data_IF_112218366312
#
_entry.id   IF_112218366312
#
_cell.length_a   1.000
_cell.length_b   1.000
_cell.length_c   1.000
_cell.angle_alpha   90.00
_cell.angle_beta   90.00
_cell.angle_gamma   90.00
#
_symmetry.space_group_name_H-M   'P 1'
#
loop_
_entity.id
_entity.type
_entity.pdbx_description
1 polymer ?
#
# COMPACT_ATOMS: atom_id res chain seq x y z
N UNK A 1 -9.71 22.58 27.26
CA UNK A 1 -10.55 23.79 26.63
C UNK A 1 -11.13 24.26 25.68
N UNK A 2 -12.34 24.65 25.87
CA UNK A 2 -13.63 24.69 24.99
C UNK A 2 -12.91 24.33 23.67
N UNK A 3 -12.13 25.80 23.17
CA UNK A 3 -11.59 25.52 21.55
C UNK A 3 -10.54 24.86 21.35
N UNK A 4 -9.85 23.89 22.26
CA UNK A 4 -9.29 22.60 21.71
C UNK A 4 -10.13 21.91 21.49
N UNK A 5 -11.24 21.48 22.34
CA UNK A 5 -12.85 20.51 22.01
C UNK A 5 -12.89 20.40 20.86
N UNK A 6 -13.14 21.74 20.16
CA UNK A 6 -13.73 22.19 18.97
C UNK A 6 -12.92 21.86 17.62
N UNK A 7 -11.72 22.34 17.93
CA UNK A 7 -10.33 21.69 17.18
C UNK A 7 -10.66 20.13 16.82
N UNK A 8 -10.66 19.73 18.10
CA UNK A 8 -10.51 18.12 18.10
C UNK A 8 -11.92 17.37 17.53
N UNK A 9 -12.54 17.93 17.71
CA UNK A 9 -13.82 17.44 17.28
C UNK A 9 -14.39 17.71 15.68
N UNK A 10 -13.60 18.70 15.33
CA UNK A 10 -13.78 19.39 13.49
C UNK A 10 -12.69 18.36 13.06
N UNK A 11 -11.22 17.72 13.84
CA UNK A 11 -10.74 17.11 13.11
C UNK A 11 -11.46 15.67 12.59
N UNK A 12 -11.94 15.23 13.88
CA UNK A 12 -12.58 13.74 13.75
C UNK A 12 -13.57 13.82 12.72
N UNK A 13 -14.93 14.63 12.38
CA UNK A 13 -15.49 15.04 11.50
C UNK A 13 -15.10 15.06 10.17
N UNK A 14 -14.36 15.88 9.57
CA UNK A 14 -13.87 16.23 8.60
C UNK A 14 -12.34 15.70 7.80
N UNK A 15 -11.55 14.71 9.43
CA UNK A 15 -10.71 14.37 8.71
C UNK A 15 -10.79 12.64 9.00
N UNK A 16 -11.03 12.51 10.34
CA UNK A 16 -10.74 10.98 10.59
C UNK A 16 -11.84 9.80 10.03
N UNK A 17 -12.94 10.60 10.21
CA UNK A 17 -14.38 10.18 9.59
C UNK A 17 -14.01 9.58 7.90
N UNK A 18 -13.95 10.49 7.73
CA UNK A 18 -13.71 10.33 6.07
C UNK A 18 -13.14 9.64 5.84
N UNK A 19 -11.63 9.13 6.49
CA UNK A 19 -10.79 8.25 5.84
C UNK A 19 -10.82 6.80 5.99
N UNK A 20 -11.12 6.83 7.29
CA UNK A 20 -11.83 5.49 7.57
C UNK A 20 -12.96 4.81 6.81
N UNK A 21 -13.98 6.03 6.48
CA UNK A 21 -15.25 5.68 5.22
C UNK A 21 -14.52 5.21 3.75
N UNK A 22 -13.65 6.22 3.32
CA UNK A 22 -12.90 5.69 2.44
C UNK A 22 -12.41 4.48 1.95
N UNK A 23 -11.28 4.26 3.31
CA UNK A 23 -10.95 3.17 3.13
C UNK A 23 -11.59 2.10 3.47
N UNK A 24 -12.39 1.76 3.68
CA UNK A 24 -13.62 0.92 3.89
C UNK A 24 -14.26 0.57 2.30
N UNK A 25 -14.79 1.74 1.97
CA UNK A 25 -15.22 2.02 0.24
C UNK A 25 -13.85 1.04 -0.28
N UNK A 26 -12.68 1.10 0.07
CA UNK A 26 -11.55 1.42 -1.48
C UNK A 26 -11.34 -0.44 -1.00
N UNK A 27 -12.03 -1.09 -0.13
CA UNK A 27 -11.52 -1.81 0.30
C UNK A 27 -12.03 -3.71 -0.67
N UNK A 28 -11.07 -4.63 -0.62
CA UNK A 28 -11.61 -5.56 -1.56
C UNK A 28 -12.38 -6.49 -0.71
N UNK A 29 -12.61 -6.41 0.87
CA UNK A 29 -13.19 -7.50 1.81
C UNK A 29 -14.57 -6.91 1.59
N UNK A 30 -15.79 -7.87 2.28
CA UNK A 30 -17.35 -7.45 2.68
C UNK A 30 -16.90 -6.90 4.35
N UNK A 31 -18.03 -5.87 3.86
CA UNK A 31 -18.89 -5.05 4.80
C UNK A 31 -18.49 -6.21 6.54
N UNK A 32 -19.17 -7.23 5.75
CA UNK A 32 -19.45 -8.16 6.98
C UNK A 32 -18.37 -8.99 7.67
N UNK A 33 -17.22 -8.60 7.09
CA UNK A 33 -15.55 -9.56 7.52
C UNK A 33 -15.26 -8.50 8.06
N UNK A 34 -15.23 -6.95 8.38
CA UNK A 34 -15.01 -5.71 9.08
C UNK A 34 -15.34 -5.61 10.24
N UNK A 35 -16.01 -6.50 10.91
CA UNK A 35 -17.09 -6.31 12.15
C UNK A 35 -16.41 -5.16 12.70
N UNK A 36 -15.26 -5.51 13.30
CA UNK A 36 -14.85 -4.66 14.33
C UNK A 36 -14.38 -3.23 13.84
N UNK A 37 -13.71 -3.04 12.53
CA UNK A 37 -14.02 -1.81 12.05
C UNK A 37 -14.83 -1.36 11.89
N UNK A 38 -16.15 -1.86 11.43
CA UNK A 38 -17.53 -0.86 11.05
C UNK A 38 -17.91 -0.69 12.82
N UNK A 39 -17.55 -1.61 13.65
CA UNK A 39 -18.13 -1.02 14.71
C UNK A 39 -17.68 0.31 15.73
N UNK A 40 -16.26 0.15 15.12
CA UNK A 40 -15.34 1.50 16.10
C UNK A 40 -15.86 2.40 15.11
N UNK A 41 -16.28 2.45 13.38
CA UNK A 41 -16.30 3.50 12.75
C UNK A 41 -18.22 4.36 13.55
N UNK A 42 -18.72 3.03 14.28
CA UNK A 42 -19.81 3.54 14.14
C UNK A 42 -19.60 4.40 16.07
N UNK A 43 -18.84 3.94 16.60
CA UNK A 43 -18.69 4.29 17.47
C UNK A 43 -17.77 5.76 17.62
N UNK A 44 -17.31 6.12 16.33
CA UNK A 44 -16.87 7.40 16.21
C UNK A 44 -17.49 8.55 16.17
N UNK A 45 -18.94 8.28 15.07
CA UNK A 45 -20.06 9.31 15.04
C UNK A 45 -20.82 9.56 15.91
N UNK A 46 -21.02 8.31 17.24
CA UNK A 46 -21.67 8.92 18.38
C UNK A 46 -20.85 9.36 19.16
N UNK A 47 -19.78 9.42 19.05
CA UNK A 47 -18.55 9.97 19.95
C UNK A 47 -18.44 11.75 19.28
N UNK A 48 -18.84 11.77 17.91
CA UNK A 48 -18.99 12.98 17.43
C UNK A 48 -20.06 13.58 17.79
N UNK A 49 -21.47 13.22 17.63
CA UNK A 49 -22.71 13.30 17.84
C UNK A 49 -22.87 13.75 19.81
N UNK A 50 -22.19 13.14 20.54
CA UNK A 50 -22.35 13.36 22.03
C UNK A 50 -21.20 13.49 22.66
N UNK A 51 -19.97 14.07 22.36
CA UNK A 51 -18.99 14.72 22.22
C UNK A 51 -18.18 13.68 23.70
N UNK A 52 -18.40 12.29 23.37
CA UNK A 52 -18.26 11.49 24.32
C UNK A 52 -16.70 11.35 24.31
N UNK A 53 -15.65 11.37 23.54
CA UNK A 53 -14.48 10.89 22.94
C UNK A 53 -13.72 11.64 23.63
N UNK A 54 -12.20 11.82 24.37
CA UNK A 54 -11.06 12.37 24.90
C UNK A 54 -10.20 12.13 23.21
N UNK A 55 -10.28 13.91 23.57
CA UNK A 55 -8.76 14.28 22.80
C UNK A 55 -7.83 13.68 22.10
N UNK A 56 -6.91 12.51 23.18
CA UNK A 56 -5.96 11.90 22.74
C UNK A 56 -6.78 10.38 22.48
N UNK A 57 -7.91 10.25 22.40
CA UNK A 57 -8.49 9.06 21.77
C UNK A 57 -8.67 9.27 20.10
N UNK A 58 -9.15 10.57 19.70
CA UNK A 58 -9.70 10.92 18.64
C UNK A 58 -8.20 11.28 17.97
N UNK A 59 -7.07 11.22 18.46
CA UNK A 59 -6.16 11.39 17.61
C UNK A 59 -4.99 10.00 17.78
N UNK A 60 -5.64 9.19 18.10
CA UNK A 60 -4.88 7.72 18.47
C UNK A 60 -6.44 7.11 16.99
N UNK A 61 -7.21 7.62 16.77
CA UNK A 61 -8.42 6.53 16.15
C UNK A 61 -7.86 6.42 14.88
N UNK A 62 -7.14 7.01 13.89
CA UNK A 62 -6.62 5.92 12.76
C UNK A 62 -5.94 5.06 12.96
N UNK A 63 -5.35 5.17 13.56
CA UNK A 63 -4.32 3.90 14.52
C UNK A 63 -4.62 2.89 14.80
N UNK A 64 -5.62 2.92 15.81
CA UNK A 64 -6.33 1.96 16.07
C UNK A 64 -7.48 1.58 15.07
N UNK A 65 -8.15 2.25 14.45
CA UNK A 65 -8.95 1.25 13.52
C UNK A 65 -7.97 0.64 12.67
N UNK A 66 -6.75 1.13 12.03
CA UNK A 66 -6.04 0.03 11.32
C UNK A 66 -5.25 -0.81 11.89
N UNK A 67 -5.38 -1.00 13.21
CA UNK A 67 -5.39 -2.23 14.10
C UNK A 67 -6.45 -3.32 14.05
N UNK A 68 -8.07 -3.13 14.12
CA UNK A 68 -9.04 -3.62 13.93
C UNK A 68 -9.27 -4.12 12.73
N UNK A 69 -8.82 -3.31 11.37
CA UNK A 69 -9.09 -3.42 10.06
C UNK A 69 -7.66 -5.01 9.97
N UNK A 70 -6.70 -4.82 10.10
CA UNK A 70 -5.39 -6.00 10.19
C UNK A 70 -6.25 -7.40 10.81
N UNK A 71 -7.17 -6.93 11.82
CA UNK A 71 -7.08 -8.29 13.03
C UNK A 71 -8.51 -8.84 12.57
N UNK A 72 -9.65 -7.77 11.66
CA UNK A 72 -10.83 -8.23 10.88
C UNK A 72 -10.18 -9.03 9.53
N UNK A 73 -9.20 -8.63 8.97
CA UNK A 73 -8.81 -9.70 7.60
C UNK A 73 -8.08 -11.11 8.21
N UNK A 74 -7.05 -10.91 9.38
CA UNK A 74 -6.67 -12.23 9.72
C UNK A 74 -7.86 -13.23 10.26
N UNK A 75 -8.61 -12.62 10.78
CA UNK A 75 -9.89 -13.48 11.37
C UNK A 75 -10.97 -13.69 9.93
N UNK A 76 -10.99 -13.41 8.92
CA UNK A 76 -11.53 -13.49 8.03
C UNK A 76 -10.79 -14.83 6.94
N UNK A 77 -8.96 -14.61 7.11
CA UNK A 77 -8.22 -15.36 6.51
C UNK A 77 -8.21 -16.96 7.52
N UNK A 78 -8.03 -17.21 8.99
CA UNK A 78 -8.26 -18.42 9.90
C UNK A 78 -9.60 -18.86 9.47
N UNK A 79 -10.41 -18.31 9.24
CA UNK A 79 -11.92 -18.95 9.43
C UNK A 79 -12.22 -18.75 7.62
N UNK A 80 -11.51 -18.99 6.95
CA UNK A 80 -11.56 -19.18 5.20
C UNK A 80 -12.38 -18.37 4.67
N UNK A 81 -12.84 -17.25 5.26
CA UNK A 81 -13.61 -16.62 4.29
C UNK A 81 -13.05 -15.49 3.43
N UNK A 82 -11.55 -15.13 3.45
CA UNK A 82 -11.02 -14.74 2.58
C UNK A 82 -9.41 -15.03 2.26
N UNK A 83 -9.04 -15.32 0.87
CA UNK A 83 -7.44 -15.65 0.48
C UNK A 83 -7.50 -14.14 -0.02
N UNK A 84 -7.63 -13.40 0.23
CA UNK A 84 -7.14 -11.75 -0.40
C UNK A 84 -6.82 -11.39 0.53
N UNK A 85 -5.25 -10.72 0.57
CA UNK A 85 -4.61 -9.87 1.58
C UNK A 85 -4.33 -8.45 1.33
N UNK A 86 -4.41 -8.01 -0.19
CA UNK A 86 -3.97 -7.37 -0.55
C UNK A 86 -4.20 -5.71 0.18
N UNK A 87 -5.58 -6.09 0.50
CA UNK A 87 -5.84 -4.16 1.59
C UNK A 87 -5.10 -4.65 2.83
N UNK A 88 -3.98 -5.28 2.89
CA UNK A 88 -3.46 -5.01 3.93
C UNK A 88 -1.80 -4.08 3.85
N UNK A 89 -1.30 -4.30 2.28
CA UNK A 89 -0.98 -3.46 1.68
C UNK A 89 -1.50 -1.70 1.64
N UNK A 90 -0.86 -0.98 1.97
CA UNK A 90 -1.15 0.30 1.05
C UNK A 90 -0.90 0.84 0.64
N UNK A 91 -2.13 1.61 -0.61
CA UNK A 91 -1.63 2.00 -1.79
C UNK A 91 -1.23 1.00 -2.25
N UNK A 92 -1.68 -0.24 -2.96
CA UNK A 92 -0.80 -1.06 -3.77
C UNK A 92 -0.71 -1.05 -4.87
N UNK A 93 -1.52 -0.16 -5.49
CA UNK A 93 -1.64 0.21 -7.12
C UNK A 93 -0.79 1.34 -7.38
N UNK A 94 -0.22 2.22 -6.32
CA UNK A 94 0.57 3.62 -6.30
C UNK A 94 -0.28 4.54 -6.98
N UNK A 95 -1.73 4.44 -6.64
CA UNK A 95 -2.93 5.82 -7.11
C UNK A 95 -2.41 6.75 -6.26
N UNK A 96 -1.81 6.40 -5.10
CA UNK A 96 -1.67 7.90 -4.18
C UNK A 96 -0.55 8.38 -4.29
N UNK A 97 -0.19 8.74 -5.25
CA UNK A 97 1.52 9.00 -5.12
C UNK A 97 2.56 7.29 -4.72
N UNK A 98 3.39 7.65 -3.74
CA UNK A 98 4.51 6.74 -3.12
C UNK A 98 3.62 6.45 -1.86
N UNK A 99 2.78 6.47 -1.31
CA UNK A 99 2.47 6.75 -0.30
C UNK A 99 2.34 5.21 0.57
N UNK A 100 3.07 5.01 1.45
CA UNK A 100 3.15 3.71 2.22
C UNK A 100 4.48 2.54 1.84
N UNK A 101 4.91 3.34 0.80
CA UNK A 101 6.16 2.99 0.32
C UNK A 101 7.64 3.03 0.65
N UNK A 102 8.12 2.56 0.71
CA UNK A 102 10.28 2.70 1.70
C UNK A 102 10.65 2.46 0.60
N UNK A 103 11.35 3.60 0.46
CA UNK A 103 12.81 3.60 -0.95
C UNK A 103 14.10 3.49 -0.19
N UNK A 104 14.65 2.82 -0.25
CA UNK A 104 16.18 3.00 -0.01
C UNK A 104 17.34 2.44 -1.27
N UNK A 105 18.54 2.62 -0.98
CA UNK A 105 19.37 2.73 -2.53
C UNK A 105 19.28 4.56 -3.23
N UNK A 106 19.71 4.05 -4.15
CA UNK A 106 20.05 5.02 -5.54
C UNK A 106 18.59 5.18 -6.01
N UNK A 107 18.80 6.58 -6.79
CA UNK A 107 17.63 6.82 -7.62
C UNK A 107 16.28 7.41 -7.44
N UNK A 108 15.29 8.24 -8.66
CA UNK A 108 14.48 8.82 -7.96
C UNK A 108 13.40 7.78 -8.07
N UNK A 109 12.56 7.53 -6.85
CA UNK A 109 11.35 6.87 -6.61
C UNK A 109 9.99 7.94 -6.88
N UNK A 110 9.42 8.17 -8.41
CA UNK A 110 8.75 8.86 -8.80
C UNK A 110 7.12 8.00 -9.06
N UNK A 111 6.38 8.83 -9.13
CA UNK A 111 5.09 8.33 -9.25
C UNK A 111 4.55 9.51 -10.65
N UNK A 112 4.07 8.79 -11.76
CA UNK A 112 3.75 10.02 -13.13
C UNK A 112 2.61 10.13 -12.92
N UNK A 113 1.91 10.10 -11.93
CA UNK A 113 -0.04 10.66 -11.91
C UNK A 113 -0.19 9.49 -12.51
N UNK A 114 -0.30 8.68 -12.40
CA UNK A 114 -1.40 7.30 -12.82
C UNK A 114 -0.99 6.72 -12.06
N UNK A 115 -1.48 5.17 -12.13
CA UNK A 115 -1.40 3.98 -11.23
C UNK A 115 -0.29 3.45 -11.65
N UNK A 116 0.79 3.70 -11.85
CA UNK A 116 2.54 3.07 -11.88
C UNK A 116 3.52 4.09 -11.20
N UNK A 117 4.51 3.39 -11.02
CA UNK A 117 5.61 4.14 -10.23
C UNK A 117 7.25 3.89 -10.48
N UNK A 118 8.01 4.76 -11.01
CA UNK A 118 8.87 3.75 -11.25
C UNK A 118 10.63 4.38 -10.06
N UNK A 119 11.24 3.86 -10.61
CA UNK A 119 12.69 4.06 -9.76
C UNK A 119 13.52 4.36 -10.71
N UNK A 120 13.49 6.21 -11.41
CA UNK A 120 14.35 6.39 -12.17
C UNK A 120 15.94 6.82 -12.03
N UNK A 121 16.70 6.04 -12.72
CA UNK A 121 18.20 5.96 -12.92
C UNK A 121 18.90 5.58 -11.56
N UNK A 122 17.83 4.51 -11.14
CA UNK A 122 18.56 3.96 -9.62
C UNK A 122 19.35 2.72 -10.28
N UNK A 123 20.65 2.39 -9.03
CA UNK A 123 20.82 0.92 -8.99
C UNK A 123 20.95 0.63 -6.97
N UNK A 124 21.40 -0.66 -7.14
CA UNK A 124 21.44 -1.20 -5.68
C UNK A 124 19.93 -0.55 -4.94
N UNK A 125 18.51 -0.48 -5.28
CA UNK A 125 17.37 -0.08 -4.55
C UNK A 125 17.08 -1.19 -4.80
N UNK A 126 16.08 -0.19 -3.23
CA UNK A 126 15.08 -1.40 -3.16
C UNK A 126 13.37 -0.52 -2.66
N UNK A 127 12.49 -1.24 -3.10
CA UNK A 127 10.71 -0.63 -2.61
C UNK A 127 9.92 -1.61 -2.00
N UNK A 128 9.72 -1.00 -1.23
CA UNK A 128 8.95 -2.58 -0.42
C UNK A 128 8.11 -1.86 0.71
N UNK A 129 6.80 -2.49 1.53
CA UNK A 129 6.21 -2.03 3.01
C UNK A 129 7.00 -3.63 3.33
N UNK A 130 6.90 -3.45 5.18
CA UNK A 130 6.68 -4.36 6.08
C UNK A 130 5.12 -4.75 6.12
N UNK A 131 4.52 -6.06 6.24
CA UNK A 131 3.34 -6.57 6.90
C UNK A 131 3.72 -7.07 7.83
N UNK A 132 3.02 -6.78 9.26
CA UNK A 132 3.31 -7.25 10.44
C UNK A 132 1.51 -7.90 10.69
N UNK A 133 1.79 -9.42 11.29
CA UNK A 133 1.07 -10.31 12.05
C UNK A 133 0.23 -10.69 10.76
N UNK A 134 0.70 -11.38 9.75
CA UNK A 134 0.18 -12.07 9.11
C UNK A 134 0.25 -13.27 9.50
N UNK A 135 -0.75 -13.88 9.44
CA UNK A 135 -1.60 -15.45 9.97
C UNK A 135 -0.16 -16.55 9.21
N UNK A 136 0.28 -17.85 9.97
CA UNK A 136 0.96 -18.13 9.14
C UNK A 136 0.30 -19.19 8.04
N UNK A 137 1.02 -19.07 7.32
CA UNK A 137 0.36 -19.79 5.68
C UNK A 137 1.56 -19.43 4.48
N UNK A 138 1.08 -20.13 3.50
CA UNK A 138 1.69 -19.93 2.27
C UNK A 138 0.84 -18.51 1.34
N UNK A 139 1.84 -17.85 1.05
CA UNK A 139 1.08 -16.03 0.40
C UNK A 139 1.74 -16.23 -0.84
N UNK A 140 0.72 -15.81 -2.16
CA UNK A 140 1.22 -15.50 -3.12
C UNK A 140 1.44 -14.01 -3.64
N UNK A 141 2.61 -12.97 -4.07
CA UNK A 141 2.52 -11.78 -4.16
C UNK A 141 2.13 -11.61 -5.61
N UNK A 142 1.71 -10.84 -6.30
CA UNK A 142 2.08 -10.54 -8.02
C UNK A 142 1.95 -9.33 -8.18
N UNK A 143 2.48 -8.80 -8.93
CA UNK A 143 2.78 -7.71 -9.61
C UNK A 143 3.04 -7.37 -10.98
N UNK A 144 2.68 -6.47 -11.83
CA UNK A 144 3.19 -6.23 -12.99
C UNK A 144 4.26 -5.26 -12.63
N UNK A 145 5.33 -5.66 -13.87
CA UNK A 145 6.62 -4.65 -13.83
C UNK A 145 7.15 -5.21 -14.85
N UNK A 146 8.30 -4.11 -15.72
CA UNK A 146 9.07 -4.51 -15.66
C UNK A 146 10.28 -3.22 -15.67
N UNK A 147 11.55 -3.37 -16.08
CA UNK A 147 12.62 -2.49 -15.81
C UNK A 147 13.47 -2.76 -17.91
N UNK A 148 13.72 -1.33 -17.74
CA UNK A 148 14.86 -1.14 -18.89
C UNK A 148 15.89 -1.31 -18.38
N UNK A 149 16.71 -1.78 -19.23
CA UNK A 149 18.72 -1.72 -19.02
C UNK A 149 18.78 -0.48 -19.28
N UNK A 150 19.43 0.76 -18.72
CA UNK A 150 19.78 1.80 -18.73
C UNK A 150 20.76 1.94 -19.93
N UNK A 151 20.33 2.53 -21.03
CA UNK A 151 21.32 3.10 -21.90
C UNK A 151 22.24 4.42 -21.65
N UNK A 152 23.17 4.61 -22.26
CA UNK A 152 23.89 6.20 -22.14
C UNK A 152 23.50 6.89 -23.05
N UNK A 153 22.46 6.99 -24.00
CA UNK A 153 22.20 7.79 -24.59
C UNK A 153 21.04 8.39 -24.84
N UNK A 154 20.64 9.55 -25.20
CA UNK A 154 19.51 10.19 -24.70
C UNK A 154 17.64 10.00 -25.48
N UNK A 155 18.29 8.81 -26.86
CA UNK A 155 16.71 7.93 -27.32
C UNK A 155 16.74 6.65 -27.06
N UNK A 156 16.98 6.43 -26.34
CA UNK A 156 18.03 4.84 -26.20
C UNK A 156 16.89 3.87 -24.90
N UNK A 157 15.95 4.63 -23.96
CA UNK A 157 15.48 3.45 -23.68
C UNK A 157 14.46 2.87 -24.51
N UNK A 158 14.11 3.17 -26.09
CA UNK A 158 13.63 1.95 -27.07
C UNK A 158 14.54 1.71 -27.49
N UNK A 159 15.74 1.78 -27.55
CA UNK A 159 17.05 0.53 -28.30
C UNK A 159 17.83 -0.31 -27.39
N UNK A 160 17.34 -0.55 -26.21
CA UNK A 160 17.96 -1.28 -25.41
C UNK A 160 16.92 -2.54 -25.42
N UNK A 161 15.78 -2.67 -26.17
CA UNK A 161 14.59 -3.19 -25.75
C UNK A 161 14.87 -4.40 -27.08
N UNK A 162 15.09 -5.80 -27.22
CA UNK A 162 14.92 -6.47 -27.77
C UNK A 162 16.43 -7.05 -28.70
N UNK A 163 17.35 -5.52 -28.58
CA UNK A 163 18.49 -5.89 -29.53
C UNK A 163 18.92 -7.20 -29.43
N UNK A 164 19.75 -7.44 -30.60
CA UNK A 164 20.87 -8.51 -30.39
C UNK A 164 22.08 -8.33 -29.87
N UNK A 165 22.25 -8.68 -29.03
CA UNK A 165 23.48 -8.41 -27.80
C UNK A 165 23.22 -7.65 -26.46
N UNK A 166 21.61 -6.87 -26.05
CA UNK A 166 21.65 -6.44 -25.29
C UNK A 166 21.76 -8.01 -24.19
N UNK A 167 22.05 -7.53 -23.10
CA UNK A 167 22.04 -7.91 -21.66
C UNK A 167 20.77 -9.11 -21.09
N UNK A 168 20.28 -9.09 -22.00
CA UNK A 168 18.51 -9.80 -21.50
C UNK A 168 18.67 -11.12 -20.64
N UNK A 169 20.15 -11.62 -20.25
CA UNK A 169 20.39 -12.84 -19.58
C UNK A 169 21.07 -11.89 -18.02
N UNK A 170 20.95 -11.01 -17.88
CA UNK A 170 21.42 -10.48 -16.65
C UNK A 170 19.65 -9.54 -16.04
N UNK A 171 19.62 -10.51 -14.99
CA UNK A 171 18.53 -10.05 -14.62
C UNK A 171 18.60 -9.53 -13.26
N UNK A 172 18.03 -7.79 -13.35
CA UNK A 172 18.60 -6.45 -12.79
C UNK A 172 17.58 -6.08 -11.64
N UNK A 173 16.39 -6.96 -11.88
CA UNK A 173 15.04 -6.36 -10.66
C UNK A 173 14.88 -7.78 -10.10
N UNK A 174 13.63 -7.86 -9.31
CA UNK A 174 13.12 -8.68 -8.22
C UNK A 174 12.36 -8.47 -7.64
N UNK A 175 10.97 -8.97 -7.70
CA UNK A 175 9.82 -9.59 -6.73
C UNK A 175 10.63 -10.22 -5.58
N UNK A 176 10.25 -9.59 -4.13
CA UNK A 176 10.92 -10.13 -3.63
C UNK A 176 9.47 -10.21 -2.47
N UNK A 177 9.51 -11.27 -1.32
CA UNK A 177 8.69 -11.31 0.36
C UNK A 177 9.92 -12.50 1.10
N UNK A 178 10.21 -11.66 2.57
CA UNK A 178 11.47 -12.09 3.01
C UNK A 178 12.34 -12.96 2.35
N UNK A 179 12.48 -14.40 2.42
CA UNK A 179 13.46 -15.45 1.88
C UNK A 179 13.80 -15.60 0.71
N UNK A 180 12.06 -15.06 -0.19
CA UNK A 180 12.04 -15.77 -1.45
C UNK A 180 12.21 -14.44 -2.40
N UNK A 181 12.08 -14.78 -3.93
CA UNK A 181 12.44 -13.96 -4.80
C UNK A 181 12.07 -14.11 -6.05
N UNK A 182 11.85 -13.53 -6.72
CA UNK A 182 11.40 -13.81 -8.18
C UNK A 182 11.77 -12.80 -9.59
N UNK A 183 13.32 -13.23 -10.10
CA UNK A 183 13.48 -11.86 -11.21
C UNK A 183 11.76 -11.87 -11.94
N UNK A 184 12.20 -10.50 -12.28
CA UNK A 184 11.15 -9.95 -12.99
C UNK A 184 11.53 -9.91 -14.79
N UNK A 185 11.26 -10.41 -15.59
CA UNK A 185 11.20 -10.16 -17.29
C UNK A 185 11.50 -9.04 -17.32
N UNK A 186 12.91 -9.33 -18.73
CA UNK A 186 13.23 -8.44 -19.02
C UNK A 186 12.56 -8.23 -20.43
N UNK A 187 11.60 -6.95 -20.73
CA UNK A 187 10.58 -6.65 -21.82
C UNK A 187 11.25 -6.45 -23.31
N UNK A 188 10.80 -7.51 -23.98
CA UNK A 188 11.87 -7.63 -25.08
C UNK A 188 11.14 -6.27 -26.61
N UNK A 189 9.86 -5.98 -26.24
CA UNK A 189 9.31 -5.05 -26.83
C UNK A 189 8.84 -3.94 -25.66
N UNK A 190 8.80 -2.66 -26.23
CA UNK A 190 7.85 -1.57 -25.80
C UNK A 190 6.30 -1.95 -25.66
N UNK A 191 5.68 -1.99 -24.61
CA UNK A 191 4.43 -2.29 -24.45
C UNK A 191 3.43 -1.40 -25.05
#
# INVERSE_FOLDING_TARGET
>A
SLAVDIATYKKLNDVVIPALENKLTDSPYSEVGLTSYEDYLDKLYRAYDDGSMAPAEIDGAEAYAEKLFKQDVADMMESGATDNVTGLLVNPSFAKSNDGWTKTGNGDFKNEGTEMTEVWNGRDWEVYQEITNLPQGSYRITMQGYYSPSSTNNNSWHEGWGQEGDKTNDILAYLFGNDASEPLLHVTACP
#
